data_IF_243711932702
#
_entry.id   IF_243711932702
#
_cell.length_a   1.000
_cell.length_b   1.000
_cell.length_c   1.000
_cell.angle_alpha   90.00
_cell.angle_beta   90.00
_cell.angle_gamma   90.00
#
_symmetry.space_group_name_H-M   'P 1'
#
loop_
_entity.id
_entity.type
_entity.pdbx_description
1 polymer ?
#
# COMPACT_ATOMS: atom_id res chain seq x y z
N UNK A 1 12.32 7.87 10.78
CA UNK A 1 13.28 7.20 11.29
C UNK A 1 14.11 6.14 9.97
N UNK A 2 15.40 5.65 10.13
CA UNK A 2 15.20 4.18 8.77
C UNK A 2 15.75 3.70 9.28
N UNK A 3 15.42 2.31 9.40
CA UNK A 3 16.15 0.94 9.95
C UNK A 3 16.28 -0.19 8.58
N UNK A 4 17.53 -0.80 8.66
CA UNK A 4 18.23 -1.89 8.44
C UNK A 4 18.26 -2.84 8.68
N UNK A 5 17.63 -3.86 8.29
CA UNK A 5 17.21 -5.42 8.91
C UNK A 5 18.69 -5.93 8.00
N UNK A 6 19.42 -7.04 8.91
CA UNK A 6 20.17 -7.94 8.19
C UNK A 6 19.55 -8.62 7.39
N UNK A 7 18.53 -9.28 7.40
CA UNK A 7 17.88 -10.17 6.47
C UNK A 7 16.39 -9.59 6.13
N UNK A 8 16.81 -9.53 4.74
CA UNK A 8 14.94 -8.28 4.39
C UNK A 8 13.69 -9.29 4.49
N UNK A 9 13.97 -10.17 3.77
CA UNK A 9 13.21 -11.70 3.78
C UNK A 9 12.62 -11.88 5.55
N UNK A 10 13.39 -11.81 6.77
CA UNK A 10 12.85 -11.53 8.23
C UNK A 10 12.18 -10.18 8.79
N UNK A 11 12.56 -9.24 7.77
CA UNK A 11 12.02 -8.05 8.51
C UNK A 11 10.79 -7.61 8.88
N UNK A 12 9.87 -8.21 8.50
CA UNK A 12 8.33 -8.25 9.02
C UNK A 12 7.93 -8.85 9.65
N UNK A 13 8.94 -9.93 10.05
CA UNK A 13 8.74 -11.04 11.40
C UNK A 13 8.95 -10.27 12.41
N UNK A 14 10.43 -10.06 12.26
CA UNK A 14 10.93 -9.12 13.66
C UNK A 14 10.38 -7.64 13.66
N UNK A 15 9.66 -7.21 12.61
CA UNK A 15 9.23 -5.81 12.94
C UNK A 15 7.78 -6.14 13.25
N UNK A 16 7.04 -7.10 13.22
CA UNK A 16 5.51 -7.73 13.86
C UNK A 16 5.84 -8.49 14.89
N UNK A 17 6.67 -8.89 15.85
CA UNK A 17 7.16 -9.74 17.25
C UNK A 17 7.93 -8.58 18.03
N UNK A 18 8.32 -7.21 17.45
CA UNK A 18 9.28 -6.84 18.32
C UNK A 18 8.74 -4.96 18.44
N UNK A 19 8.11 -4.35 16.86
CA UNK A 19 8.26 -3.95 16.64
C UNK A 19 7.01 -2.86 17.27
N UNK A 20 5.92 -4.10 16.58
CA UNK A 20 4.49 -3.47 16.63
C UNK A 20 4.44 -3.90 18.06
N UNK A 21 4.32 -4.25 19.21
CA UNK A 21 3.81 -4.00 20.44
C UNK A 21 4.45 -2.79 20.68
N UNK A 22 5.94 -2.55 20.84
CA UNK A 22 6.04 -0.88 21.21
C UNK A 22 5.37 0.46 20.90
N UNK A 23 5.40 0.19 19.21
CA UNK A 23 4.11 1.03 18.66
C UNK A 23 3.04 1.06 19.00
N UNK A 24 2.08 0.03 19.50
CA UNK A 24 0.81 -0.39 19.72
C UNK A 24 0.74 0.42 21.12
N UNK A 25 1.88 0.30 22.21
CA UNK A 25 1.93 0.92 23.55
C UNK A 25 2.14 2.09 23.31
N UNK A 26 3.16 2.82 22.51
CA UNK A 26 3.19 4.32 22.24
C UNK A 26 1.88 4.69 21.93
N UNK A 27 0.99 4.33 21.27
CA UNK A 27 -0.05 4.47 20.68
C UNK A 27 -1.50 4.83 22.23
N UNK A 28 -1.19 4.00 22.72
CA UNK A 28 -2.12 3.93 24.28
C UNK A 28 -1.75 4.69 25.02
N UNK A 29 -0.17 4.93 24.97
CA UNK A 29 -0.07 5.72 26.94
C UNK A 29 1.15 6.63 26.69
N UNK A 30 1.59 6.84 25.21
CA UNK A 30 3.27 7.69 25.02
C UNK A 30 2.62 8.95 23.87
N UNK A 31 1.48 9.08 23.49
CA UNK A 31 1.14 10.33 22.87
C UNK A 31 1.70 9.87 21.61
N UNK A 32 1.43 8.93 21.26
CA UNK A 32 1.62 8.85 19.05
C UNK A 32 0.49 8.43 19.30
N UNK A 33 0.62 9.83 18.28
CA UNK A 33 -0.84 10.38 17.45
C UNK A 33 -1.24 9.06 16.38
N UNK A 34 -0.23 8.77 15.70
CA UNK A 34 0.04 7.97 14.36
C UNK A 34 1.43 7.32 13.98
N UNK A 35 1.41 6.53 12.78
CA UNK A 35 2.69 6.03 12.85
C UNK A 35 2.47 4.95 11.67
N UNK A 36 3.29 5.00 10.65
CA UNK A 36 3.33 3.82 9.25
C UNK A 36 4.69 3.72 9.06
N UNK A 37 5.31 2.63 8.28
CA UNK A 37 6.15 2.49 7.30
C UNK A 37 5.96 2.62 6.24
N UNK A 38 7.24 2.67 5.47
CA UNK A 38 7.20 2.07 4.04
C UNK A 38 8.77 1.12 3.98
N UNK A 39 8.52 0.27 3.22
CA UNK A 39 9.63 -0.54 2.40
C UNK A 39 10.10 0.18 1.07
N UNK A 40 11.03 0.59 1.06
CA UNK A 40 12.37 0.67 0.09
C UNK A 40 13.28 0.33 0.21
N UNK A 41 13.90 -0.57 -0.07
CA UNK A 41 15.45 -1.23 0.20
C UNK A 41 16.55 0.03 -0.33
N UNK A 42 17.71 -0.13 0.65
CA UNK A 42 17.54 -1.24 1.19
C UNK A 42 17.21 -0.85 3.18
N UNK A 43 16.31 0.25 3.94
CA UNK A 43 16.13 0.48 4.54
C UNK A 43 14.35 -0.05 4.40
N UNK A 44 13.63 -0.05 5.62
CA UNK A 44 12.13 0.27 5.97
C UNK A 44 12.65 1.74 6.42
N UNK A 45 11.55 2.89 6.00
CA UNK A 45 11.44 4.06 6.15
C UNK A 45 10.24 4.13 7.39
N UNK A 46 10.57 4.71 8.68
CA UNK A 46 9.43 4.69 9.73
C UNK A 46 9.35 5.68 9.66
N UNK A 47 8.33 6.18 10.36
CA UNK A 47 7.43 7.64 10.69
C UNK A 47 6.51 7.51 11.86
N UNK A 48 6.61 8.70 12.63
CA UNK A 48 6.02 8.33 13.81
C UNK A 48 5.37 10.24 13.85
N UNK A 49 4.32 10.28 14.50
CA UNK A 49 3.58 11.24 14.65
C UNK A 49 3.19 11.14 16.14
N UNK A 50 4.12 12.17 17.12
CA UNK A 50 4.00 11.86 18.44
C UNK A 50 3.61 13.26 18.27
N UNK A 51 2.78 13.43 19.90
CA UNK A 51 2.33 14.59 20.27
C UNK A 51 3.12 15.50 20.84
N UNK A 52 3.45 17.33 21.43
CA UNK A 52 4.43 17.58 21.20
C UNK A 52 4.72 17.17 23.01
N UNK A 53 6.25 17.17 22.97
CA UNK A 53 6.42 16.72 25.07
C UNK A 53 6.44 15.03 25.01
N UNK A 54 5.76 14.21 24.02
CA UNK A 54 5.44 12.96 24.32
C UNK A 54 7.13 11.88 24.49
N UNK A 55 7.12 11.02 25.20
CA UNK A 55 8.04 10.31 25.11
C UNK A 55 8.43 9.20 24.32
N UNK A 56 7.15 9.36 23.17
CA UNK A 56 7.28 8.62 22.22
C UNK A 56 8.59 7.68 21.54
N UNK A 57 9.42 9.02 21.02
CA UNK A 57 10.85 8.88 20.51
C UNK A 57 11.57 8.30 20.79
N UNK A 58 11.82 8.87 22.51
CA UNK A 58 12.71 7.87 23.46
C UNK A 58 12.53 6.50 23.45
N UNK A 59 11.11 6.19 23.47
CA UNK A 59 10.70 5.01 23.88
C UNK A 59 11.25 3.94 22.93
N UNK A 60 10.76 4.65 21.00
CA UNK A 60 10.56 4.07 19.99
C UNK A 60 12.54 3.73 19.54
N UNK A 61 13.08 4.55 20.19
CA UNK A 61 14.91 4.85 19.58
C UNK A 61 15.13 3.57 20.90
N UNK A 62 14.83 3.73 21.90
CA UNK A 62 15.29 2.08 22.88
C UNK A 62 15.03 1.13 22.31
N UNK A 63 13.84 1.08 22.55
CA UNK A 63 13.44 -0.42 21.17
C UNK A 63 14.08 -0.53 20.17
N UNK A 64 14.68 0.44 19.37
CA UNK A 64 15.71 0.25 18.05
C UNK A 64 17.43 -0.44 18.33
N UNK A 65 17.31 0.45 19.61
CA UNK A 65 18.84 -0.10 20.74
C UNK A 65 18.93 -1.45 21.02
N UNK A 66 17.69 -1.91 21.66
CA UNK A 66 17.46 -3.32 21.79
C UNK A 66 17.79 -4.47 21.23
N UNK A 67 17.18 -4.17 19.67
CA UNK A 67 17.12 -5.18 18.54
C UNK A 67 18.20 -5.12 17.58
N UNK A 68 19.27 -3.50 17.93
CA UNK A 68 20.34 -3.59 17.72
C UNK A 68 21.85 -4.50 17.81
N UNK A 69 21.52 -4.21 19.33
CA UNK A 69 22.24 -4.80 20.01
C UNK A 69 22.17 -6.53 20.16
N UNK A 70 20.49 -7.25 20.00
CA UNK A 70 20.58 -8.53 19.89
C UNK A 70 20.78 -9.00 18.51
N UNK A 71 21.59 -7.98 17.41
CA UNK A 71 21.29 -8.54 16.10
C UNK A 71 20.26 -8.64 15.07
N UNK A 72 19.38 -8.22 15.83
CA UNK A 72 17.69 -8.47 14.71
C UNK A 72 17.20 -6.68 13.80
N UNK A 73 18.34 -6.09 14.24
CA UNK A 73 18.56 -4.64 13.47
C UNK A 73 19.75 -4.64 13.30
N UNK A 74 20.54 -4.19 12.16
CA UNK A 74 21.96 -3.75 11.76
C UNK A 74 22.00 -2.74 11.67
N UNK A 75 21.39 -1.50 11.83
CA UNK A 75 21.28 -0.23 12.59
C UNK A 75 20.18 0.11 11.97
N UNK A 76 20.26 1.65 12.81
CA UNK A 76 18.91 2.94 12.31
C UNK A 76 19.64 4.21 12.46
N UNK A 77 18.82 5.26 11.55
CA UNK A 77 19.01 6.58 11.95
C UNK A 77 18.23 7.75 11.86
N UNK A 78 18.18 8.74 11.94
CA UNK A 78 16.85 9.82 12.12
C UNK A 78 17.35 10.62 10.81
N UNK A 79 16.56 10.84 10.30
CA UNK A 79 15.83 11.99 9.30
C UNK A 79 14.96 12.93 8.89
N UNK A 80 15.15 13.81 8.31
CA UNK A 80 13.67 15.27 8.14
C UNK A 80 12.52 14.29 6.92
N UNK A 81 11.73 13.98 7.92
CA UNK A 81 10.25 13.43 6.68
C UNK A 81 10.05 14.72 5.84
N UNK A 82 9.87 14.29 4.88
CA UNK A 82 9.63 15.67 3.68
C UNK A 82 8.63 14.72 2.74
N UNK A 83 7.20 14.73 3.66
CA UNK A 83 6.09 13.93 2.87
C UNK A 83 6.03 14.51 0.88
N UNK A 84 4.90 13.91 0.35
CA UNK A 84 5.42 13.90 -1.37
C UNK A 84 3.89 13.95 -1.39
N UNK A 85 3.60 15.38 -1.26
CA UNK A 85 2.51 16.65 -0.85
C UNK A 85 1.96 16.43 -2.32
N UNK A 86 2.85 17.15 -3.19
CA UNK A 86 2.28 17.33 -4.49
C UNK A 86 1.70 15.99 -5.26
N UNK A 87 2.84 15.20 -5.28
CA UNK A 87 2.35 13.80 -5.46
C UNK A 87 0.97 13.09 -4.95
N UNK A 88 1.08 13.24 -4.00
CA UNK A 88 -0.83 13.02 -3.33
C UNK A 88 -1.60 13.55 -3.63
N UNK A 89 -1.67 15.21 -4.29
CA UNK A 89 -2.29 15.68 -4.30
C UNK A 89 -3.16 16.88 -3.31
N UNK A 90 -1.95 17.29 -2.52
CA UNK A 90 -2.00 18.49 -2.00
C UNK A 90 -2.16 17.94 -0.26
N UNK A 91 -1.95 19.03 0.57
CA UNK A 91 -1.87 19.16 1.85
C UNK A 91 -3.14 18.18 2.21
N UNK A 92 -4.14 18.26 1.72
CA UNK A 92 -5.49 17.60 2.44
C UNK A 92 -5.35 15.98 1.86
N UNK A 93 -4.82 15.78 0.84
CA UNK A 93 -4.70 14.57 0.22
C UNK A 93 -3.79 13.90 1.02
N UNK A 94 -3.20 14.14 1.28
CA UNK A 94 -1.44 13.47 2.06
C UNK A 94 -2.10 13.38 3.66
N UNK A 95 -2.80 14.43 4.11
CA UNK A 95 -3.73 13.91 5.60
C UNK A 95 -4.24 12.37 5.37
N UNK A 96 -5.21 12.69 4.07
CA UNK A 96 -5.81 11.12 3.58
C UNK A 96 -4.89 10.63 3.66
N UNK A 97 -4.20 10.28 2.67
CA UNK A 97 -2.75 9.28 2.78
C UNK A 97 -2.18 8.63 3.73
N UNK A 98 -1.57 9.60 5.05
CA UNK A 98 -1.11 9.22 6.48
C UNK A 98 -2.26 8.70 7.23
N UNK A 99 -3.27 8.60 7.48
CA UNK A 99 -4.48 7.81 7.28
C UNK A 99 -4.77 6.20 6.86
N UNK A 100 -4.60 6.72 5.84
CA UNK A 100 -4.83 5.22 5.19
C UNK A 100 -2.90 4.31 5.81
N UNK A 101 -2.15 5.29 5.80
CA UNK A 101 -0.76 4.71 5.76
C UNK A 101 -0.57 4.26 7.46
N UNK A 102 -1.07 4.81 8.15
CA UNK A 102 -1.26 4.14 9.14
C UNK A 102 -2.00 3.06 9.56
N UNK A 103 -3.38 3.05 9.50
CA UNK A 103 -4.36 1.48 9.06
C UNK A 103 -4.04 0.30 8.50
N UNK A 104 -3.12 1.06 7.27
CA UNK A 104 -2.36 -0.24 6.52
C UNK A 104 -1.41 -0.92 7.08
N UNK A 105 -0.27 0.18 7.82
CA UNK A 105 0.83 -0.51 8.38
C UNK A 105 0.55 -1.49 9.74
N UNK A 106 -0.62 -1.06 10.07
CA UNK A 106 -1.23 -2.09 11.43
C UNK A 106 -1.40 -3.11 10.85
N UNK A 107 -2.74 -3.34 9.89
CA UNK A 107 -3.11 -4.31 9.69
C UNK A 107 -1.88 -5.38 8.87
N UNK A 108 -0.57 -4.70 8.09
CA UNK A 108 0.65 -5.36 7.37
C UNK A 108 1.36 -6.13 9.27
N UNK A 109 1.30 -5.60 10.23
CA UNK A 109 2.03 -5.70 10.88
C UNK A 109 1.33 -6.42 12.27
N UNK A 110 -0.03 -7.00 11.77
CA UNK A 110 -1.12 -7.48 12.76
C UNK A 110 -0.68 -9.00 12.59
N UNK A 111 -0.02 -9.77 13.40
CA UNK A 111 -0.17 -11.76 13.87
C UNK A 111 -1.14 -12.19 13.27
N UNK A 112 -2.35 -11.55 13.58
CA UNK A 112 -3.82 -11.62 13.75
C UNK A 112 -4.27 -11.88 11.65
N UNK A 113 -3.90 -10.73 11.32
CA UNK A 113 -4.02 -11.05 9.64
C UNK A 113 -3.41 -11.60 9.00
N UNK A 114 -2.36 -12.34 9.21
CA UNK A 114 -1.68 -13.11 8.50
C UNK A 114 -2.11 -14.54 8.83
N UNK A 115 -1.98 -15.33 9.96
CA UNK A 115 -2.31 -16.53 10.16
C UNK A 115 -3.97 -16.95 9.50
N UNK A 116 -4.64 -15.78 9.39
CA UNK A 116 -5.68 -16.56 8.66
C UNK A 116 -6.43 -15.95 7.23
N UNK A 117 -5.61 -15.62 6.86
CA UNK A 117 -5.61 -14.68 5.31
C UNK A 117 -5.41 -16.32 4.09
N UNK A 118 -7.09 -16.32 3.75
CA UNK A 118 -7.53 -17.72 2.42
C UNK A 118 -6.99 -16.75 1.33
N UNK A 119 -6.16 -15.92 1.18
CA UNK A 119 -5.58 -15.20 0.15
C UNK A 119 -4.17 -15.26 0.27
N UNK A 120 -3.61 -15.01 -0.65
CA UNK A 120 -2.30 -14.37 -0.43
C UNK A 120 -1.95 -13.26 -0.46
N UNK A 121 -0.91 -12.22 -0.35
CA UNK A 121 -0.78 -10.45 -0.11
C UNK A 121 -1.20 -10.22 -1.64
N UNK A 122 -0.41 -11.32 -2.39
CA UNK A 122 -0.75 -10.42 -3.97
C UNK A 122 -2.37 -10.08 -4.09
N UNK A 123 -3.33 -11.01 -3.92
CA UNK A 123 -4.82 -10.98 -4.60
C UNK A 123 -5.14 -9.93 -3.55
N UNK A 124 -4.91 -9.83 -2.00
CA UNK A 124 -5.39 -9.49 -0.86
C UNK A 124 -5.14 -8.14 -1.65
N UNK A 125 -4.07 -7.32 -1.74
CA UNK A 125 -3.81 -6.04 -2.22
C UNK A 125 -4.48 -5.74 -3.84
N UNK A 126 -4.91 -6.76 -4.80
CA UNK A 126 -5.74 -6.42 -5.93
C UNK A 126 -7.13 -6.33 -5.17
N UNK A 127 -7.38 -6.93 -3.91
CA UNK A 127 -8.74 -6.79 -3.72
C UNK A 127 -9.61 -5.35 -2.41
N UNK A 128 -8.01 -5.18 -2.52
CA UNK A 128 -7.98 -3.52 -1.50
C UNK A 128 -7.83 -2.72 -2.62
N UNK A 129 -7.03 -2.61 -3.57
CA UNK A 129 -7.33 -1.81 -4.53
C UNK A 129 -8.52 -1.56 -5.21
N UNK A 130 -9.08 -2.33 -5.81
CA UNK A 130 -10.19 -2.41 -6.05
C UNK A 130 -10.99 -1.89 -5.40
N UNK A 131 -11.32 -1.95 -3.94
CA UNK A 131 -12.39 -1.40 -3.21
C UNK A 131 -11.97 -0.19 -3.07
N UNK A 132 -10.75 0.64 -3.03
CA UNK A 132 -10.61 1.94 -3.39
C UNK A 132 -10.58 2.40 -4.43
N UNK A 133 -10.44 1.66 -5.77
CA UNK A 133 -11.27 2.37 -6.47
C UNK A 133 -12.39 2.55 -6.85
N UNK A 134 -13.07 1.65 -6.56
CA UNK A 134 -14.76 1.43 -6.36
C UNK A 134 -15.41 2.72 -5.37
N UNK A 135 -14.99 2.82 -4.30
CA UNK A 135 -15.21 3.52 -3.23
C UNK A 135 -15.57 4.90 -3.81
N UNK A 136 -14.13 5.61 -4.48
CA UNK A 136 -13.38 6.92 -5.52
C UNK A 136 -14.41 7.20 -6.47
N UNK A 137 -15.36 6.02 -6.35
CA UNK A 137 -16.88 5.81 -7.85
C UNK A 137 -15.97 6.04 -9.20
N UNK A 138 -14.92 5.10 -9.23
CA UNK A 138 -14.31 5.46 -10.36
C UNK A 138 -14.73 3.97 -11.60
N UNK A 139 -15.44 4.66 -13.09
CA UNK A 139 -15.78 3.92 -13.23
C UNK A 139 -14.81 2.44 -14.09
N UNK A 140 -15.34 1.53 -15.08
CA UNK A 140 -14.21 0.28 -15.30
C UNK A 140 -13.02 0.90 -15.52
N UNK A 141 -13.26 1.80 -16.74
CA UNK A 141 -12.13 2.12 -17.90
C UNK A 141 -11.38 3.20 -17.04
N UNK A 142 -11.87 3.83 -16.20
CA UNK A 142 -11.26 5.06 -15.26
C UNK A 142 -9.88 3.84 -14.27
N UNK A 143 -10.78 2.95 -13.87
CA UNK A 143 -9.47 1.96 -12.58
C UNK A 143 -8.71 1.69 -13.69
N UNK A 144 -8.71 1.59 -15.35
CA UNK A 144 -8.37 0.52 -16.27
C UNK A 144 -6.90 1.25 -16.61
N UNK A 145 -7.30 2.77 -16.21
CA UNK A 145 -6.13 4.27 -16.24
C UNK A 145 -5.47 4.25 -15.10
N UNK A 146 -5.53 4.24 -14.35
CA UNK A 146 -5.18 4.14 -12.21
C UNK A 146 -4.32 2.77 -12.83
N UNK A 147 -4.52 1.48 -13.05
CA UNK A 147 -3.64 0.47 -13.03
C UNK A 147 -2.31 0.85 -14.65
N UNK A 148 -2.77 1.68 -15.28
CA UNK A 148 -2.00 1.99 -16.86
C UNK A 148 -1.18 3.08 -16.07
N UNK A 149 -1.36 3.99 -15.35
CA UNK A 149 -0.79 4.91 -14.29
C UNK A 149 0.39 4.13 -13.38
N UNK A 150 0.09 3.21 -13.04
CA UNK A 150 0.58 2.01 -11.87
C UNK A 150 1.59 1.69 -12.64
N UNK A 151 1.25 0.50 -13.86
CA UNK A 151 2.29 0.15 -14.92
C UNK A 151 3.52 1.08 -15.55
N UNK A 152 2.81 2.30 -16.17
CA UNK A 152 4.16 3.38 -16.24
C UNK A 152 5.25 4.11 -15.17
N UNK A 153 4.66 3.89 -13.69
CA UNK A 153 5.68 3.75 -12.43
C UNK A 153 6.43 2.89 -12.60
N UNK A 154 5.77 1.50 -12.97
CA UNK A 154 6.55 0.00 -12.68
C UNK A 154 6.27 -0.74 -14.15
N UNK A 155 7.72 0.01 -15.65
CA UNK A 155 7.45 -0.70 -16.05
C UNK A 155 7.62 -2.37 -16.33
N UNK A 156 7.00 -3.11 -17.30
CA UNK A 156 7.20 -4.56 -17.45
C UNK A 156 8.58 -4.86 -17.97
N UNK A 157 9.37 -5.56 -17.10
CA UNK A 157 10.46 -5.88 -17.51
C UNK A 157 10.75 -7.05 -19.13
N UNK A 158 11.41 -7.02 -19.66
CA UNK A 158 11.89 -6.78 -20.82
C UNK A 158 11.45 -8.46 -21.34
N UNK A 159 12.01 -9.50 -20.46
CA UNK A 159 11.47 -10.44 -19.93
C UNK A 159 10.76 -11.07 -20.26
N UNK A 160 9.69 -10.27 -19.41
CA UNK A 160 7.88 -10.97 -19.47
C UNK A 160 7.10 -11.53 -20.60
N UNK A 161 6.83 -13.21 -19.92
CA UNK A 161 6.70 -13.07 -21.53
C UNK A 161 4.93 -12.53 -21.85
N UNK A 162 4.62 -12.44 -22.84
CA UNK A 162 3.35 -11.85 -23.06
C UNK A 162 2.09 -12.66 -22.84
N UNK A 163 2.25 -14.27 -23.19
CA UNK A 163 1.55 -15.21 -23.09
C UNK A 163 0.97 -15.18 -21.11
N UNK A 164 1.94 -15.29 -20.85
CA UNK A 164 1.80 -15.28 -19.21
C UNK A 164 1.22 -13.90 -18.99
N UNK A 165 1.16 -13.01 -19.41
CA UNK A 165 0.41 -11.45 -18.88
C UNK A 165 -0.78 -11.76 -18.94
N UNK A 166 -1.62 -12.53 -20.21
CA UNK A 166 -2.64 -12.61 -20.62
C UNK A 166 -3.81 -13.61 -19.76
N UNK A 167 -3.17 -14.84 -19.43
CA UNK A 167 -3.60 -15.46 -18.79
C UNK A 167 -3.60 -15.01 -17.51
N UNK A 168 -3.03 -14.50 -16.48
CA UNK A 168 -2.78 -13.35 -15.39
C UNK A 168 -4.19 -12.37 -15.29
N UNK A 169 -4.02 -11.61 -16.52
CA UNK A 169 -5.08 -10.59 -16.77
C UNK A 169 -6.52 -11.22 -16.61
N UNK A 170 -6.40 -12.81 -17.35
CA UNK A 170 -8.02 -13.16 -17.46
C UNK A 170 -8.25 -13.39 -15.98
N UNK A 171 -7.22 -14.29 -15.03
CA UNK A 171 -7.20 -14.57 -13.71
C UNK A 171 -7.69 -13.56 -12.34
N UNK A 172 -6.91 -12.19 -13.28
CA UNK A 172 -7.39 -11.03 -12.12
C UNK A 172 -8.16 -10.62 -12.70
N UNK A 173 -8.98 -10.68 -13.60
CA UNK A 173 -10.09 -9.92 -13.88
C UNK A 173 -11.13 -10.51 -13.20
N UNK A 174 -11.46 -11.79 -12.37
CA UNK A 174 -12.47 -11.59 -11.38
C UNK A 174 -12.03 -11.19 -10.16
N UNK A 175 -10.79 -10.92 -9.36
CA UNK A 175 -10.96 -10.12 -8.72
C UNK A 175 -11.06 -8.64 -9.14
N UNK A 176 -10.66 -7.85 -9.87
CA UNK A 176 -10.94 -6.89 -10.60
C UNK A 176 -12.52 -6.32 -10.51
N UNK A 177 -13.23 -7.53 -10.71
CA UNK A 177 -14.88 -7.07 -10.79
C UNK A 177 -15.28 -7.53 -9.32
N UNK A 178 -14.90 -8.00 -8.31
CA UNK A 178 -15.38 -8.64 -7.31
C UNK A 178 -16.42 -7.77 -6.11
N UNK A 179 -17.36 -8.19 -5.52
CA UNK A 179 -17.61 -6.84 -4.97
C UNK A 179 -17.31 -6.65 -3.73
N UNK A 180 -16.68 -5.68 -3.98
CA UNK A 180 -15.55 -5.25 -2.66
C UNK A 180 -17.04 -4.44 -1.44
N UNK A 181 -17.93 -4.21 -1.34
CA UNK A 181 -18.66 -3.41 -0.64
C UNK A 181 -18.97 -3.60 0.69
N UNK A 182 -19.17 -2.89 1.62
CA UNK A 182 -18.90 -3.41 3.08
C UNK A 182 -20.71 -4.39 3.68
N UNK A 183 -21.01 -4.00 2.77
CA UNK A 183 -22.24 -5.05 2.92
C UNK A 183 -22.69 -6.37 1.91
N UNK A 184 -20.95 -6.62 1.09
CA UNK A 184 -21.20 -7.68 -0.04
C UNK A 184 -20.43 -8.34 0.54
N UNK A 185 -20.39 -9.09 0.00
CA UNK A 185 -19.72 -10.88 0.09
C UNK A 185 -18.40 -11.14 0.88
N UNK A 186 -17.58 -10.56 0.44
CA UNK A 186 -16.09 -10.68 1.03
C UNK A 186 -15.76 -10.45 1.84
N UNK A 187 -16.12 -9.54 2.67
CA UNK A 187 -15.01 -8.56 3.89
C UNK A 187 -16.20 -8.45 5.44
N UNK A 188 -17.77 -9.00 5.51
CA UNK A 188 -18.47 -8.46 6.48
C UNK A 188 -18.14 -9.43 7.66
N UNK A 189 -18.85 -9.64 8.74
CA UNK A 189 -18.34 -10.16 9.33
C UNK A 189 -19.53 -12.06 8.86
N UNK A 190 -18.43 -12.73 9.37
CA UNK A 190 -18.63 -14.53 8.57
C UNK A 190 -18.30 -14.86 7.08
N UNK A 191 -17.99 -13.62 6.63
CA UNK A 191 -17.18 -14.02 4.81
C UNK A 191 -15.81 -14.20 4.84
N UNK A 192 -15.54 -14.55 3.77
CA UNK A 192 -14.23 -15.44 3.88
C UNK A 192 -12.84 -14.43 3.94
N UNK A 193 -13.40 -12.99 3.59
CA UNK A 193 -12.19 -12.28 4.23
C UNK A 193 -12.48 -11.21 5.38
N UNK A 194 -13.21 -11.65 6.27
CA UNK A 194 -13.63 -11.43 7.74
C UNK A 194 -12.53 -10.66 8.05
N UNK A 195 -11.12 -11.36 8.36
CA UNK A 195 -10.01 -10.67 8.84
C UNK A 195 -9.50 -9.69 8.29
N UNK A 196 -9.90 -9.33 7.02
CA UNK A 196 -9.13 -8.55 6.19
C UNK A 196 -10.20 -7.35 6.60
N UNK A 197 -11.20 -7.44 7.22
CA UNK A 197 -12.52 -6.70 6.98
C UNK A 197 -12.60 -5.09 7.21
N UNK A 198 -11.50 -4.75 8.66
CA UNK A 198 -11.20 -3.26 9.01
C UNK A 198 -10.23 -3.01 8.08
N UNK A 199 -9.25 -3.55 7.68
CA UNK A 199 -7.98 -3.02 6.30
C UNK A 199 -8.89 -2.85 5.39
N UNK A 200 -9.73 -3.32 4.22
CA UNK A 200 -10.86 -3.09 3.49
C UNK A 200 -11.88 -1.64 3.78
N UNK A 201 -12.13 -1.90 5.09
CA UNK A 201 -12.64 -0.62 5.28
C UNK A 201 -11.93 1.09 5.60
N UNK A 202 -10.69 1.03 5.95
CA UNK A 202 -9.72 2.18 5.77
C UNK A 202 -9.35 2.23 4.05
N UNK A 203 -9.06 1.15 3.26
CA UNK A 203 -9.55 1.82 1.89
C UNK A 203 -10.70 2.14 1.22
N UNK A 204 -11.60 1.58 1.66
CA UNK A 204 -12.95 2.28 1.70
C UNK A 204 -13.33 3.42 1.68
N UNK A 205 -13.20 4.00 2.76
CA UNK A 205 -12.97 5.14 3.58
C UNK A 205 -11.93 6.36 2.77
N UNK A 206 -10.56 5.97 2.42
CA UNK A 206 -9.85 6.55 1.74
C UNK A 206 -10.08 6.72 0.33
N UNK A 207 -10.77 5.87 -0.26
CA UNK A 207 -11.47 6.11 -1.55
C UNK A 207 -12.52 7.13 -1.53
N UNK A 208 -13.48 6.63 -0.86
CA UNK A 208 -14.72 7.94 -0.06
C UNK A 208 -14.12 8.83 -0.36
N UNK A 209 -13.22 9.54 0.79
CA UNK A 209 -12.73 10.63 1.33
C UNK A 209 -11.60 11.69 -0.33
N UNK A 210 -11.18 10.69 -0.42
CA UNK A 210 -9.93 11.00 -2.08
C UNK A 210 -11.49 11.50 -3.51
N UNK A 211 -12.23 10.71 -3.45
CA UNK A 211 -13.49 11.40 -4.25
C UNK A 211 -14.03 12.12 -4.34
N UNK A 212 -14.24 12.33 -2.93
CA UNK A 212 -15.56 13.79 -2.50
C UNK A 212 -13.91 14.79 -2.60
N UNK A 213 -12.76 14.97 -2.36
CA UNK A 213 -11.80 15.73 -2.59
C UNK A 213 -11.31 16.32 -3.95
N UNK A 214 -12.05 15.45 -5.02
CA UNK A 214 -11.75 15.03 -6.28
C UNK A 214 -13.17 16.01 -6.70
N UNK A 215 -14.11 16.28 -6.06
CA UNK A 215 -15.59 16.38 -6.78
C UNK A 215 -15.44 18.17 -6.40
N UNK A 216 -14.78 17.97 -5.10
CA UNK A 216 -15.07 19.36 -4.41
C UNK A 216 -14.30 20.58 -4.67
N UNK A 217 -13.11 20.03 -5.78
CA UNK A 217 -12.22 20.05 -6.50
C UNK A 217 -10.80 21.10 -5.32
N UNK A 218 -10.81 19.97 -4.48
CA UNK A 218 -9.78 19.84 -3.17
C UNK A 218 -8.27 19.67 -3.39
N UNK A 219 -8.67 18.62 -4.82
CA UNK A 219 -6.99 17.92 -4.47
C UNK A 219 -6.06 18.75 -5.97
N UNK A 220 -4.92 18.77 -5.54
CA UNK A 220 -3.93 19.57 -6.78
C UNK A 220 -3.63 18.99 -7.86
N UNK A 221 -4.13 17.87 -7.98
CA UNK A 221 -4.02 16.52 -9.13
C UNK A 221 -5.03 15.64 -9.41
N UNK A 222 -5.30 15.37 -10.97
CA UNK A 222 -6.11 14.48 -11.06
C UNK A 222 -6.44 12.79 -9.90
N UNK A 223 -7.32 12.61 -9.59
CA UNK A 223 -7.90 11.43 -8.80
C UNK A 223 -7.31 9.85 -9.30
N UNK A 224 -7.36 9.87 -10.32
CA UNK A 224 -6.66 8.54 -10.98
C UNK A 224 -4.85 8.49 -10.85
N UNK A 225 -4.18 9.68 -10.69
CA UNK A 225 -2.82 10.24 -10.42
C UNK A 225 -2.83 9.92 -8.75
N UNK A 226 -3.89 10.54 -8.08
CA UNK A 226 -3.59 10.32 -6.85
C UNK A 226 -3.99 8.90 -6.54
N UNK A 227 -4.47 7.97 -6.74
CA UNK A 227 -4.99 6.81 -6.27
C UNK A 227 -3.89 6.13 -6.93
N UNK A 228 -3.12 6.18 -8.00
CA UNK A 228 -1.97 5.57 -8.49
C UNK A 228 -0.42 5.24 -7.30
N UNK A 229 -0.66 6.68 -6.77
CA UNK A 229 0.38 6.56 -5.99
C UNK A 229 -0.30 5.73 -4.58
N UNK A 230 -1.44 5.69 -4.12
CA UNK A 230 -1.78 5.03 -2.94
C UNK A 230 -1.65 3.91 -3.18
N UNK A 231 -1.81 3.12 -4.73
CA UNK A 231 -1.64 1.86 -4.84
C UNK A 231 -0.07 1.34 -4.86
N UNK A 232 1.04 2.24 -5.46
CA UNK A 232 2.00 2.05 -5.49
C UNK A 232 2.84 2.05 -3.90
N UNK A 233 2.16 2.75 -2.96
CA UNK A 233 2.52 2.95 -1.56
C UNK A 233 2.15 1.49 -0.72
N UNK A 234 0.79 0.97 -1.28
CA UNK A 234 0.38 0.09 -0.62
C UNK A 234 1.03 -1.07 -0.74
N UNK A 235 1.63 -1.43 -1.94
CA UNK A 235 2.60 -2.30 -2.44
C UNK A 235 3.75 -2.63 -1.84
N UNK A 236 4.26 -1.60 -1.73
CA UNK A 236 5.84 -1.21 -0.72
C UNK A 236 5.76 -1.67 0.11
N UNK A 237 4.62 -1.09 1.09
CA UNK A 237 4.34 -1.15 2.12
C UNK A 237 3.88 -3.01 2.50
N UNK A 238 3.35 -3.50 1.93
CA UNK A 238 3.28 -5.04 1.67
C UNK A 238 4.23 -5.78 1.38
N UNK A 239 5.60 -5.23 0.89
CA UNK A 239 6.76 -5.84 0.72
C UNK A 239 6.51 -6.25 -0.85
N UNK A 240 5.43 -6.15 -1.49
CA UNK A 240 5.47 -6.60 -3.12
C UNK A 240 7.14 -6.18 -3.67
N UNK A 241 8.01 -7.55 -4.37
CA UNK A 241 8.99 -7.24 -5.17
C UNK A 241 8.39 -6.32 -6.70
N UNK A 242 9.30 -5.62 -6.96
CA UNK A 242 9.54 -4.56 -7.83
C UNK A 242 8.75 -5.17 -9.16
N UNK A 243 9.37 -6.21 -9.62
CA UNK A 243 9.08 -7.06 -10.82
C UNK A 243 7.14 -7.77 -10.67
N UNK A 244 6.99 -8.21 -9.42
CA UNK A 244 5.78 -8.31 -9.20
C UNK A 244 4.67 -7.32 -9.16
N UNK A 245 5.25 -6.07 -8.28
CA UNK A 245 4.11 -4.89 -8.85
C UNK A 245 4.30 -4.53 -10.51
N UNK A 246 5.36 -4.73 -10.95
CA UNK A 246 5.26 -3.89 -12.70
C UNK A 246 3.85 -5.20 -13.39
N UNK A 247 4.00 -6.79 -12.96
CA UNK A 247 3.36 -7.89 -13.92
C UNK A 247 2.15 -7.43 -13.71
N UNK A 248 1.83 -7.20 -11.64
CA UNK A 248 0.17 -7.31 -11.67
C UNK A 248 -0.31 -5.68 -12.10
N UNK A 249 0.00 -5.01 -11.79
CA UNK A 249 -0.23 -3.50 -12.93
C UNK A 249 -0.72 -3.99 -14.32
N UNK A 250 0.79 -4.06 -14.75
CA UNK A 250 0.52 -4.65 -16.53
C UNK A 250 -0.57 -5.35 -16.58
N UNK A 251 -0.93 -6.80 -15.89
CA UNK A 251 -2.04 -7.68 -16.17
C UNK A 251 -3.25 -6.99 -16.30
N UNK A 252 -3.33 -6.58 -14.59
CA UNK A 252 -4.96 -5.57 -14.44
C UNK A 252 -4.95 -4.57 -15.46
N UNK A 253 -4.08 -3.59 -15.64
CA UNK A 253 -4.11 -3.05 -17.21
C UNK A 253 -4.86 -3.81 -18.39
N UNK A 254 -4.35 -4.65 -18.46
CA UNK A 254 -4.47 -5.50 -19.97
C UNK A 254 -5.91 -6.43 -19.69
N UNK A 255 -6.06 -6.33 -18.33
CA UNK A 255 -7.72 -7.19 -18.07
C UNK A 255 -8.58 -6.38 -18.27
N UNK A 256 -8.56 -4.98 -18.15
CA UNK A 256 -9.41 -3.88 -18.66
C UNK A 256 -9.57 -3.01 -19.69
N UNK A 257 -8.37 -2.74 -20.20
CA UNK A 257 -7.78 -1.81 -21.21
C UNK A 257 -7.71 -2.92 -22.57
N UNK A 258 -7.60 -3.92 -22.14
CA UNK A 258 -7.19 -4.85 -23.20
C UNK A 258 -5.57 -4.71 -23.37
N UNK A 259 -5.09 -6.04 -24.41
CA UNK A 259 -3.69 -5.93 -24.35
C UNK A 259 -3.34 -4.44 -25.48
N UNK A 260 -1.99 -3.82 -25.08
CA UNK A 260 -1.54 -2.98 -25.14
C UNK A 260 -1.13 -3.04 -27.01
N UNK A 261 -2.10 -2.17 -28.05
CA UNK A 261 -1.82 -1.62 -29.33
C UNK A 261 0.01 -1.94 -29.50
N UNK A 262 0.46 -3.43 -29.64
CA UNK A 262 2.06 -2.99 -31.23
C UNK A 262 2.17 -1.34 -31.78
N UNK A 263 2.25 -0.42 -31.00
CA UNK A 263 2.81 0.60 -32.19
C UNK A 263 4.00 0.21 -32.90
N UNK A 264 3.88 0.01 -34.29
CA UNK A 264 4.90 -0.04 -35.40
C UNK A 264 5.36 1.27 -34.68
N UNK A 265 7.19 0.96 -34.36
CA UNK A 265 8.15 1.78 -34.77
C UNK A 265 8.30 2.69 -36.09
N UNK A 266 8.00 3.84 -35.87
CA UNK A 266 7.58 4.69 -37.20
C UNK A 266 9.55 4.58 -37.25
N UNK A 267 9.81 3.65 -38.55
CA UNK A 267 11.05 3.24 -39.03
C UNK A 267 11.42 5.33 -39.81
N UNK A 268 12.49 5.50 -38.97
CA UNK A 268 13.11 6.97 -39.25
C UNK A 268 13.57 6.89 -40.62
N UNK A 269 12.94 7.81 -41.77
CA UNK A 269 13.59 7.62 -42.89
C UNK A 269 14.58 8.70 -43.14
#
# INVERSE_FOLDING_TARGET
MYIEFPHWADAEKTAAEHLAPVLRQAEAEHGLASWWFIRKAPCWRLRLLAQPGSETHDLVTAALDDLTDAGLVLRYWHGIYEPETAAFGGPAAMTLAHDLFHADSRAVLDPHSRARALLGQRELSILLSTTMLHAGRLEWFEQGDVWHLVAAERPLPADAAPVQLQQLADDLGQLLRADTAAAGSLFGPGRPLAPAGRRADAFRQAGRALGTAARTGALDRGLRQVLAYHLIFHFNRCGLPTRTQSILAAAARTAILGPRPDVPRLATA
#
